data_IF_730614917128
#
_entry.id   IF_730614917128
#
_cell.length_a   1.000
_cell.length_b   1.000
_cell.length_c   1.000
_cell.angle_alpha   90.00
_cell.angle_beta   90.00
_cell.angle_gamma   90.00
#
_symmetry.space_group_name_H-M   'P 1'
#
loop_
_entity.id
_entity.type
_entity.pdbx_description
1 polymer ?
#
# COMPACT_ATOMS: atom_id res chain seq x y z
N UNK A 1 2.38 -12.30 12.35
CA UNK A 1 1.19 -11.83 11.15
C UNK A 1 1.83 -10.88 10.56
N UNK A 2 1.62 -10.91 8.89
CA UNK A 2 2.25 -9.75 8.45
C UNK A 2 1.21 -9.09 7.15
N UNK A 3 0.54 -8.28 7.72
CA UNK A 3 -0.57 -7.87 6.30
C UNK A 3 -0.40 -6.54 6.12
N UNK A 4 -0.75 -6.67 4.52
CA UNK A 4 -0.51 -5.32 3.97
C UNK A 4 -2.07 -4.41 3.26
N UNK A 5 -2.01 -3.56 3.13
CA UNK A 5 -2.85 -2.91 2.84
C UNK A 5 -2.52 -1.86 1.36
N UNK A 6 -3.02 -1.71 0.31
CA UNK A 6 -2.44 -1.92 -1.07
C UNK A 6 -3.95 -1.16 -1.92
N UNK A 7 -3.65 0.25 -2.44
CA UNK A 7 -4.68 1.00 -3.40
C UNK A 7 -4.47 2.18 -3.31
N UNK A 8 -4.45 3.14 -3.95
CA UNK A 8 -4.78 4.29 -4.70
C UNK A 8 -5.25 5.52 -3.19
N UNK A 9 -4.39 6.88 -3.35
CA UNK A 9 -5.05 7.32 -2.29
C UNK A 9 -6.52 8.11 -2.17
N UNK A 10 -6.86 8.13 -0.76
CA UNK A 10 -8.26 8.35 -0.73
C UNK A 10 -9.11 7.11 -0.48
N UNK A 11 -8.60 5.90 -0.66
CA UNK A 11 -9.45 4.64 -0.97
C UNK A 11 -9.12 4.59 0.88
N UNK A 12 -8.84 5.02 2.16
CA UNK A 12 -9.38 4.43 3.19
C UNK A 12 -8.76 3.89 3.85
N UNK A 13 -7.29 3.64 3.50
CA UNK A 13 -6.68 2.66 4.21
C UNK A 13 -6.19 2.58 5.52
N UNK A 14 -5.91 3.77 5.45
CA UNK A 14 -5.38 4.44 6.91
C UNK A 14 -6.34 4.50 8.39
N UNK A 15 -7.81 4.46 7.64
CA UNK A 15 -9.27 4.43 8.73
C UNK A 15 -9.32 3.10 8.88
N UNK A 16 -9.08 2.19 8.27
CA UNK A 16 -9.41 0.58 8.23
C UNK A 16 -8.35 0.39 9.07
N UNK A 17 -6.81 0.51 8.77
CA UNK A 17 -5.91 -0.30 9.65
C UNK A 17 -6.02 0.17 10.96
N UNK A 18 -6.03 1.63 11.62
CA UNK A 18 -6.54 2.07 12.30
C UNK A 18 -7.63 1.56 13.59
N UNK A 19 -9.35 1.42 12.70
CA UNK A 19 -10.19 -0.12 13.47
C UNK A 19 -9.68 -1.09 13.23
N UNK A 20 -9.04 -2.36 12.26
CA UNK A 20 -8.32 -3.21 12.64
C UNK A 20 -7.15 -3.16 13.59
N UNK A 21 -6.52 -2.29 14.16
CA UNK A 21 -5.61 -2.02 15.00
C UNK A 21 -6.15 -2.57 16.36
N UNK A 22 -7.46 -1.24 16.83
CA UNK A 22 -8.03 -1.68 17.67
C UNK A 22 -8.78 -2.61 18.31
N UNK A 23 -9.36 -3.48 16.82
CA UNK A 23 -9.65 -4.71 17.07
C UNK A 23 -9.01 -5.87 17.17
N UNK A 24 -7.88 -5.79 16.83
CA UNK A 24 -7.05 -6.80 17.54
C UNK A 24 -6.10 -6.54 18.73
N UNK A 25 -6.27 -5.33 18.57
CA UNK A 25 -5.65 -5.05 20.41
C UNK A 25 -6.81 -5.68 21.79
N UNK A 26 -8.02 -5.27 21.49
CA UNK A 26 -9.10 -5.42 21.65
C UNK A 26 -9.01 -7.17 22.50
N UNK A 27 -8.68 -7.74 21.61
CA UNK A 27 -8.46 -9.68 21.47
C UNK A 27 -6.91 -9.63 22.39
N UNK A 28 -6.34 -8.81 22.24
CA UNK A 28 -5.12 -8.69 23.39
C UNK A 28 -3.98 -9.25 23.02
N UNK A 29 -4.00 -8.69 21.46
CA UNK A 29 -2.98 -9.28 20.68
C UNK A 29 -2.22 -7.97 20.11
N UNK A 30 -1.14 -7.79 20.29
CA UNK A 30 0.30 -7.06 19.93
C UNK A 30 0.39 -6.39 18.22
N UNK A 31 -0.07 -5.05 18.04
CA UNK A 31 -0.12 -4.90 16.91
C UNK A 31 1.06 -3.60 16.42
N UNK A 32 1.59 -3.94 15.54
CA UNK A 32 2.75 -2.86 14.92
C UNK A 32 1.90 -2.01 13.99
N UNK A 33 1.67 -1.13 13.42
CA UNK A 33 1.37 -0.24 12.28
C UNK A 33 3.05 0.71 11.94
N UNK A 34 3.07 0.18 10.47
CA UNK A 34 3.92 0.75 9.67
C UNK A 34 3.56 1.04 7.90
N UNK A 35 4.15 1.73 6.92
CA UNK A 35 4.11 2.39 5.91
C UNK A 35 5.32 2.30 5.39
N UNK A 36 5.49 2.70 4.28
CA UNK A 36 5.91 2.52 2.63
C UNK A 36 5.70 4.35 1.81
N UNK A 37 6.44 5.06 1.48
CA UNK A 37 8.00 4.92 2.29
C UNK A 37 7.65 4.99 3.76
N UNK A 38 8.69 4.54 4.41
CA UNK A 38 9.04 4.18 5.73
C UNK A 38 9.17 6.13 6.34
N UNK A 39 9.61 6.25 7.76
CA UNK A 39 10.12 7.33 7.98
C UNK A 39 11.39 7.45 8.47
N UNK A 40 12.43 6.55 8.04
CA UNK A 40 13.58 6.02 7.67
C UNK A 40 14.20 7.35 7.10
N UNK A 41 15.84 7.63 6.85
CA UNK A 41 16.17 8.26 5.67
C UNK A 41 16.26 8.67 4.55
N UNK A 42 15.94 7.19 4.13
CA UNK A 42 15.68 7.15 2.42
C UNK A 42 14.39 7.26 2.23
N UNK A 43 13.41 6.79 3.54
CA UNK A 43 12.09 6.67 2.77
C UNK A 43 11.50 8.40 2.76
N UNK A 44 11.83 8.83 3.71
CA UNK A 44 12.15 10.23 4.20
C UNK A 44 12.30 11.13 3.03
N UNK A 45 13.78 10.63 1.91
CA UNK A 45 14.43 11.25 0.88
C UNK A 45 13.69 10.64 0.12
N UNK A 46 13.01 10.11 -0.28
CA UNK A 46 11.93 9.70 -1.63
C UNK A 46 10.63 10.56 -1.20
N UNK A 47 10.19 10.35 -0.12
CA UNK A 47 8.94 11.18 -0.23
C UNK A 47 8.93 12.45 -0.30
N UNK A 48 10.39 13.21 0.12
CA UNK A 48 10.16 14.43 0.14
C UNK A 48 10.89 15.15 -1.32
N UNK A 49 11.80 14.12 -1.81
CA UNK A 49 12.53 15.04 -2.95
C UNK A 49 11.80 14.67 -4.58
N UNK A 50 11.48 16.51 -5.00
CA UNK A 50 10.37 16.14 -6.14
C UNK A 50 11.40 16.00 -7.44
N UNK A 51 11.65 16.27 -8.54
CA UNK A 51 12.33 16.04 -9.50
C UNK A 51 13.68 14.41 -9.58
N UNK A 52 12.83 13.75 -8.99
CA UNK A 52 13.95 11.83 -8.82
C UNK A 52 13.57 11.76 -10.49
N UNK A 53 14.53 11.34 -11.26
CA UNK A 53 14.31 10.26 -12.36
C UNK A 53 13.21 9.28 -11.99
N UNK A 54 12.56 8.77 -12.79
CA UNK A 54 11.73 7.36 -12.31
C UNK A 54 12.64 5.95 -11.57
N UNK A 55 13.81 5.46 -12.72
CA UNK A 55 14.50 4.88 -11.77
C UNK A 55 15.20 4.79 -10.86
N UNK A 56 15.67 5.73 -10.46
CA UNK A 56 16.18 6.58 -8.81
C UNK A 56 15.01 6.49 -7.99
N UNK A 57 13.85 7.00 -8.15
CA UNK A 57 13.04 6.49 -7.67
C UNK A 57 12.38 5.30 -6.94
N UNK A 58 12.05 4.38 -8.23
CA UNK A 58 11.84 3.28 -7.99
C UNK A 58 12.87 2.70 -7.27
N UNK A 59 14.62 2.83 -7.37
CA UNK A 59 15.43 2.20 -6.35
C UNK A 59 15.29 2.18 -4.98
N UNK A 60 14.70 3.99 -4.62
CA UNK A 60 14.97 4.14 -3.36
C UNK A 60 13.94 3.88 -2.98
N UNK A 61 13.05 3.46 -2.83
CA UNK A 61 11.88 2.67 -2.33
C UNK A 61 12.07 1.46 -2.30
N UNK A 62 12.73 0.83 -3.39
CA UNK A 62 13.38 -0.77 -3.29
C UNK A 62 14.19 -1.03 -1.79
N UNK A 63 15.55 0.00 -2.23
CA UNK A 63 16.19 0.18 -0.54
C UNK A 63 15.85 0.24 0.96
N UNK A 64 14.58 1.49 0.59
CA UNK A 64 13.72 1.73 1.81
C UNK A 64 13.08 0.54 2.22
N UNK A 65 12.62 -0.48 1.38
CA UNK A 65 11.96 -1.64 1.71
C UNK A 65 13.03 -2.24 2.24
N UNK A 66 14.08 -2.79 1.62
CA UNK A 66 14.99 -3.43 2.37
C UNK A 66 15.42 -3.38 3.41
N UNK A 67 15.69 -2.65 4.20
CA UNK A 67 15.86 -1.74 5.40
C UNK A 67 14.63 -2.34 5.91
N UNK A 68 13.11 -1.95 5.72
CA UNK A 68 12.24 -1.96 6.29
C UNK A 68 11.61 -3.46 6.63
N UNK A 69 12.01 -4.71 5.88
CA UNK A 69 11.92 -5.87 5.50
C UNK A 69 12.50 -6.65 6.85
N UNK A 70 13.57 -6.01 7.24
CA UNK A 70 14.75 -6.15 8.37
C UNK A 70 13.57 -6.21 9.55
N UNK A 71 13.04 -4.94 9.66
CA UNK A 71 12.25 -3.93 10.74
C UNK A 71 10.81 -5.40 10.83
N UNK A 72 9.94 -5.70 9.92
CA UNK A 72 8.86 -6.19 9.96
C UNK A 72 9.17 -7.51 10.53
N UNK A 73 10.34 -8.40 10.18
CA UNK A 73 11.07 -9.73 10.30
C UNK A 73 10.75 -9.39 12.07
N UNK A 74 11.88 -8.55 12.66
CA UNK A 74 11.73 -8.28 14.00
C UNK A 74 10.24 -8.41 14.48
N UNK A 75 9.61 -7.54 14.00
CA UNK A 75 8.63 -7.42 14.68
C UNK A 75 7.46 -8.50 14.46
N UNK A 76 7.84 -9.62 14.22
CA UNK A 76 6.54 -10.71 13.44
C UNK A 76 8.00 -11.84 14.91
N UNK A 77 8.94 -11.99 15.15
CA UNK A 77 9.62 -12.44 16.01
C UNK A 77 9.05 -12.33 17.09
N UNK A 78 8.97 -11.16 17.53
CA UNK A 78 9.27 -10.69 18.57
C UNK A 78 7.26 -10.46 18.93
N UNK A 79 6.97 -11.53 18.17
CA UNK A 79 5.31 -11.69 18.43
C UNK A 79 4.20 -10.17 18.12
N UNK A 80 4.31 -9.64 17.28
CA UNK A 80 3.59 -8.71 16.63
C UNK A 80 2.49 -8.96 15.49
N UNK A 81 1.43 -8.89 15.28
CA UNK A 81 0.66 -8.43 13.83
C UNK A 81 1.25 -7.23 13.45
N UNK A 82 2.13 -7.16 12.28
CA UNK A 82 2.41 -6.33 11.89
C UNK A 82 1.47 -5.59 10.10
N UNK A 83 0.79 -4.57 10.50
CA UNK A 83 -0.09 -3.79 9.53
C UNK A 83 0.75 -2.57 8.69
N UNK A 84 0.55 -2.64 7.43
CA UNK A 84 1.69 -1.97 6.61
C UNK A 84 0.48 -1.32 5.44
N UNK A 85 0.94 0.14 5.71
CA UNK A 85 -0.32 1.15 5.15
C UNK A 85 1.33 0.99 3.21
N UNK A 86 0.51 0.21 2.05
CA UNK A 86 1.73 0.32 1.41
C UNK A 86 2.85 -0.95 0.97
N UNK A 87 3.21 -1.50 0.52
CA UNK A 87 4.05 -2.36 0.06
C UNK A 87 4.76 -2.15 -0.93
N UNK A 88 5.70 -3.52 -1.87
CA UNK A 88 6.01 -3.60 -2.98
C UNK A 88 5.49 -3.43 -3.94
N UNK A 89 3.79 -3.95 -4.08
CA UNK A 89 2.82 -3.85 -5.12
C UNK A 89 2.77 -1.83 -5.24
N UNK A 90 2.64 -1.48 -4.48
CA UNK A 90 2.50 0.20 -4.58
C UNK A 90 4.15 0.79 -5.82
N UNK A 91 4.66 0.21 -5.38
CA UNK A 91 6.42 0.38 -6.42
C UNK A 91 5.30 -0.28 -8.14
N UNK A 92 4.96 -1.10 -8.02
CA UNK A 92 4.76 -2.22 -9.46
C UNK A 92 3.47 -1.36 -9.99
N UNK A 93 2.74 -1.07 -9.27
CA UNK A 93 1.57 0.00 -9.61
C UNK A 93 1.96 1.53 -10.07
N UNK A 94 2.27 2.12 -9.11
CA UNK A 94 2.82 3.49 -9.84
C UNK A 94 3.68 3.74 -10.64
N UNK A 95 5.22 2.79 -10.44
CA UNK A 95 5.94 3.06 -11.58
C UNK A 95 5.71 2.39 -12.84
N UNK A 96 5.07 1.25 -13.00
CA UNK A 96 4.51 0.53 -14.13
C UNK A 96 3.45 1.57 -14.96
N UNK A 97 2.37 2.10 -14.13
CA UNK A 97 1.63 3.14 -14.91
C UNK A 97 2.15 4.34 -15.07
N UNK A 98 3.27 4.63 -14.73
CA UNK A 98 4.34 5.86 -15.28
C UNK A 98 5.41 5.30 -16.38
N UNK A 99 5.26 4.22 -17.16
CA UNK A 99 6.15 3.88 -18.30
C UNK A 99 6.84 3.01 -17.62
N UNK A 100 7.36 2.75 -16.63
CA UNK A 100 8.28 1.76 -16.31
C UNK A 100 8.08 0.34 -16.85
N UNK A 101 9.56 -0.80 -17.07
CA UNK A 101 8.83 -2.12 -17.33
C UNK A 101 8.94 -2.57 -16.02
N UNK A 102 7.67 -3.51 -15.91
CA UNK A 102 7.02 -4.06 -14.70
C UNK A 102 7.86 -5.55 -14.81
N UNK A 103 8.81 -5.73 -15.78
CA UNK A 103 9.59 -7.18 -15.26
C UNK A 103 10.60 -6.60 -14.62
N UNK A 104 11.22 -5.72 -14.30
CA UNK A 104 12.48 -5.15 -14.15
C UNK A 104 11.92 -4.71 -12.76
N UNK A 105 10.61 -3.82 -12.39
CA UNK A 105 10.45 -3.54 -11.41
C UNK A 105 10.28 -4.60 -10.33
N UNK A 106 9.72 -5.77 -11.16
CA UNK A 106 10.09 -7.08 -10.45
C UNK A 106 10.60 -7.47 -10.33
N UNK A 107 11.55 -7.57 -10.49
CA UNK A 107 13.29 -8.47 -10.83
C UNK A 107 13.67 -7.58 -9.37
N UNK A 108 14.15 -6.30 -9.24
CA UNK A 108 14.53 -5.52 -8.14
C UNK A 108 13.73 -5.72 -6.83
N UNK A 109 12.19 -6.16 -7.14
CA UNK A 109 11.62 -5.76 -5.55
C UNK A 109 12.00 -7.40 -5.24
N UNK A 110 11.76 -8.48 -5.83
CA UNK A 110 11.89 -10.21 -5.92
C UNK A 110 12.94 -10.82 -4.20
N UNK A 111 14.17 -9.86 -4.35
CA UNK A 111 15.41 -10.24 -3.48
C UNK A 111 14.94 -9.18 -2.00
N UNK A 112 14.07 -8.42 -1.76
CA UNK A 112 13.83 -7.40 -0.75
C UNK A 112 12.52 -7.18 0.08
N UNK A 113 11.69 -8.48 -0.37
CA UNK A 113 10.35 -8.60 -0.13
C UNK A 113 10.35 -9.62 0.46
N UNK A 114 9.74 -9.58 1.54
CA UNK A 114 8.94 -10.85 2.45
C UNK A 114 7.41 -11.29 1.70
N UNK A 115 7.00 -12.49 1.96
CA UNK A 115 5.26 -12.56 1.36
C UNK A 115 4.71 -12.34 2.84
N UNK A 116 3.68 -11.30 2.13
CA UNK A 116 2.42 -10.74 3.39
C UNK A 116 1.65 -12.39 3.46
N UNK A 117 1.39 -12.39 4.97
CA UNK A 117 0.32 -13.90 5.61
C UNK A 117 -0.84 -12.97 4.02
N UNK A 118 -2.06 -11.73 4.08
CA UNK A 118 -2.62 -11.23 3.40
C UNK A 118 -2.08 -9.77 2.75
N UNK A 119 -2.81 -9.95 1.88
CA UNK A 119 -2.53 -8.21 0.70
C UNK A 119 -4.13 -7.82 0.88
N UNK A 120 -4.02 -6.97 1.04
CA UNK A 120 -5.75 -6.71 1.12
C UNK A 120 -5.57 -5.03 -0.18
N UNK A 121 -6.45 -5.22 -1.20
CA UNK A 121 -6.87 -4.22 -1.92
C UNK A 121 -7.68 -3.56 -1.99
N UNK A 122 -7.61 -2.55 -1.22
CA UNK A 122 -8.85 -1.26 -1.01
C UNK A 122 -9.46 -0.32 -2.25
N UNK A 123 -9.81 -0.99 -3.33
CA UNK A 123 -10.22 -0.79 -4.34
C UNK A 123 -11.46 0.55 -4.23
N UNK A 124 -10.90 1.62 -5.68
CA UNK A 124 -11.61 2.69 -5.08
C UNK A 124 -12.06 3.62 -7.11
N UNK A 125 -12.80 3.59 -7.05
CA UNK A 125 -12.80 4.90 -8.53
C UNK A 125 -12.20 6.01 -8.32
N UNK A 126 -11.21 6.24 -8.91
CA UNK A 126 -10.38 7.56 -9.25
C UNK A 126 -10.92 8.55 -8.86
N UNK A 127 -12.27 8.74 -9.59
CA UNK A 127 -13.15 10.19 -9.30
C UNK A 127 -13.45 10.70 -7.97
N UNK A 128 -13.72 9.02 -7.40
CA UNK A 128 -14.09 9.03 -6.08
C UNK A 128 -12.96 9.55 -4.90
N UNK A 129 -12.07 9.15 -5.34
CA UNK A 129 -10.43 8.95 -4.89
C UNK A 129 -10.19 10.32 -4.70
N UNK A 130 -9.70 10.88 -5.83
CA UNK A 130 -9.85 12.29 -6.12
C UNK A 130 -10.92 13.49 -5.30
N UNK A 131 -12.07 13.05 -5.13
CA UNK A 131 -12.86 13.61 -4.36
C UNK A 131 -12.71 13.57 -2.99
N UNK A 132 -12.35 12.50 -2.34
CA UNK A 132 -12.25 12.24 -1.16
C UNK A 132 -10.67 12.75 -1.05
N UNK A 133 -9.59 13.25 -1.52
CA UNK A 133 -8.59 13.39 -1.43
C UNK A 133 -8.31 15.12 -1.44
N UNK A 134 -9.04 15.76 -2.54
CA UNK A 134 -9.07 17.29 -2.85
C UNK A 134 -9.98 17.78 -2.49
N UNK A 135 -9.02 18.68 -1.46
CA UNK A 135 -9.35 20.37 -1.81
C UNK A 135 -8.71 21.49 -2.39
N UNK A 136 -7.56 20.75 -3.40
CA UNK A 136 -6.36 21.52 -2.66
C UNK A 136 -5.94 21.86 -5.11
N UNK A 137 -6.42 22.48 -5.69
CA UNK A 137 -5.48 22.87 -6.86
C UNK A 137 -5.84 21.82 -8.37
N UNK A 138 -6.54 22.72 -9.37
CA UNK A 138 -7.06 22.57 -10.83
C UNK A 138 -6.42 22.10 -11.40
N UNK A 139 -5.24 22.57 -11.59
CA UNK A 139 -4.60 22.29 -13.28
C UNK A 139 -3.84 20.62 -13.75
N UNK A 140 -4.00 20.05 -12.56
CA UNK A 140 -3.93 18.60 -12.96
C UNK A 140 -4.49 17.52 -12.61
N UNK A 141 -5.94 17.90 -12.89
CA UNK A 141 -7.13 16.80 -12.26
C UNK A 141 -7.30 15.90 -13.52
N UNK A 142 -7.34 16.16 -14.39
CA UNK A 142 -7.38 15.26 -15.47
C UNK A 142 -6.46 14.39 -15.97
N UNK A 143 -5.10 15.00 -16.09
CA UNK A 143 -3.49 13.84 -16.18
C UNK A 143 -3.56 12.74 -14.82
N UNK A 144 -4.05 13.78 -13.76
CA UNK A 144 -4.12 12.78 -12.45
C UNK A 144 -4.97 11.61 -12.58
N UNK A 145 -6.20 11.72 -13.32
CA UNK A 145 -7.34 11.03 -13.22
C UNK A 145 -6.94 9.93 -14.01
N UNK A 146 -6.18 9.93 -15.47
CA UNK A 146 -5.92 8.71 -16.49
C UNK A 146 -4.62 8.28 -15.65
N UNK A 147 -3.97 8.71 -15.22
CA UNK A 147 -3.00 8.12 -14.20
C UNK A 147 -3.36 7.14 -13.14
N UNK A 148 -4.03 7.78 -12.44
CA UNK A 148 -4.57 7.01 -11.40
C UNK A 148 -5.97 5.81 -11.56
N UNK A 149 -6.27 5.95 -13.18
CA UNK A 149 -6.75 4.68 -13.79
C UNK A 149 -5.97 3.78 -14.11
N UNK A 150 -5.22 4.13 -14.64
CA UNK A 150 -4.15 3.48 -15.19
C UNK A 150 -3.29 2.71 -13.94
N UNK A 151 -2.99 3.43 -12.66
CA UNK A 151 -2.23 2.57 -11.30
C UNK A 151 -3.52 1.53 -10.64
N UNK A 152 -4.53 1.86 -11.17
CA UNK A 152 -5.59 1.35 -10.50
C UNK A 152 -5.84 -0.29 -11.07
N UNK A 153 -5.60 0.00 -12.94
CA UNK A 153 -5.83 -1.26 -13.64
C UNK A 153 -4.49 -2.29 -13.44
N UNK A 154 -3.20 -1.39 -13.32
CA UNK A 154 -1.96 -2.32 -12.55
C UNK A 154 -2.46 -3.11 -11.40
N UNK A 155 -2.96 -2.33 -9.98
CA UNK A 155 -3.22 -2.92 -8.93
C UNK A 155 -4.22 -4.31 -9.20
N UNK A 156 -5.22 -4.14 -9.49
CA UNK A 156 -6.34 -4.88 -10.25
C UNK A 156 -5.20 -6.34 -11.15
N UNK A 157 -4.50 -5.90 -11.47
CA UNK A 157 -3.79 -7.15 -12.75
C UNK A 157 -3.05 -7.60 -11.59
N UNK A 158 -2.44 -6.77 -10.74
CA UNK A 158 -1.36 -7.67 -9.57
C UNK A 158 -2.07 -8.35 -8.64
N UNK A 159 -3.09 -8.27 -7.95
CA UNK A 159 -4.06 -8.74 -7.00
C UNK A 159 -4.69 -9.77 -7.67
N UNK A 160 -4.39 -10.53 -9.02
CA UNK A 160 -4.71 -11.53 -10.03
C UNK A 160 -3.70 -12.40 -9.98
N UNK A 161 -2.71 -11.71 -10.13
CA UNK A 161 -1.53 -12.45 -10.07
C UNK A 161 -1.05 -12.82 -8.44
N UNK A 162 -1.00 -12.10 -7.95
CA UNK A 162 -0.50 -12.68 -5.67
C UNK A 162 -1.67 -13.07 -5.72
N UNK A 163 -2.66 -13.22 -5.54
CA UNK A 163 -4.42 -13.30 -5.10
C UNK A 163 -4.11 -12.42 -4.02
N UNK A 164 -4.08 -11.03 -4.19
CA UNK A 164 -4.73 -9.88 -3.19
C UNK A 164 -6.16 -10.31 -2.90
N UNK A 165 -6.89 -10.20 -1.79
CA UNK A 165 -8.02 -9.80 -1.55
C UNK A 165 -8.63 -8.26 -1.86
N UNK A 166 -9.39 -8.32 -2.77
CA UNK A 166 -10.18 -7.20 -3.22
C UNK A 166 -10.95 -6.84 -2.02
N UNK A 167 -11.05 -5.79 -1.97
CA UNK A 167 -12.26 -4.93 -1.09
C UNK A 167 -12.93 -3.50 -1.55
N UNK A 168 -14.28 -3.64 -1.89
CA UNK A 168 -14.97 -2.59 -2.74
C UNK A 168 -14.64 -1.47 -1.25
N UNK A 169 -14.07 -0.38 -1.53
CA UNK A 169 -13.29 0.94 -0.94
C UNK A 169 -14.69 2.25 -1.35
N UNK A 170 -15.36 2.08 -2.44
CA UNK A 170 -16.50 2.86 -2.47
C UNK A 170 -17.81 2.62 -1.48
N UNK A 171 -17.88 2.13 -1.01
CA UNK A 171 -18.63 1.93 0.20
C UNK A 171 -18.81 2.78 1.89
N UNK A 172 -19.70 2.74 2.59
CA UNK A 172 -19.38 3.46 3.62
C UNK A 172 -18.18 2.52 4.55
N UNK A 173 -17.47 3.68 5.57
CA UNK A 173 -16.31 3.53 5.85
C UNK A 173 -16.36 2.30 7.29
N UNK A 174 -17.51 2.34 7.99
CA UNK A 174 -17.53 1.14 8.89
C UNK A 174 -17.93 -0.38 8.17
N UNK A 175 -18.65 -0.71 7.09
CA UNK A 175 -19.06 -1.63 6.45
C UNK A 175 -17.57 -1.90 6.19
N UNK A 176 -16.50 -1.09 5.34
CA UNK A 176 -15.75 -1.70 4.99
C UNK A 176 -14.91 -1.68 6.02
N UNK A 177 -14.64 -1.58 7.11
CA UNK A 177 -13.83 -2.03 7.96
C UNK A 177 -14.08 -3.42 8.81
N UNK A 178 -15.45 -3.26 8.97
CA UNK A 178 -16.10 -4.53 9.38
C UNK A 178 -15.54 -5.98 8.16
N UNK A 179 -16.01 -5.05 7.08
CA UNK A 179 -14.85 -5.98 5.94
C UNK A 179 -14.07 -6.87 6.44
N UNK A 180 -13.51 -5.62 6.47
CA UNK A 180 -11.49 -6.21 6.52
C UNK A 180 -11.29 -6.97 7.52
N UNK A 181 -12.03 -7.22 8.96
CA UNK A 181 -12.05 -7.38 10.19
C UNK A 181 -11.82 -8.86 10.14
N UNK A 182 -13.29 -9.49 9.34
CA UNK A 182 -13.72 -10.54 9.14
C UNK A 182 -13.15 -11.19 8.24
N UNK A 183 -12.08 -10.55 7.35
CA UNK A 183 -11.11 -11.30 6.09
C UNK A 183 -9.78 -11.84 7.03
N UNK A 184 -9.54 -10.95 7.94
CA UNK A 184 -8.28 -10.94 9.43
C UNK A 184 -8.59 -12.02 10.24
N UNK A 185 -9.82 -12.19 10.66
CA UNK A 185 -10.40 -12.86 11.44
C UNK A 185 -10.49 -14.19 11.04
N UNK A 186 -10.34 -14.31 9.80
CA UNK A 186 -10.62 -15.78 8.88
C UNK A 186 -9.07 -16.47 8.69
N UNK A 187 -8.09 -15.64 8.64
CA UNK A 187 -6.68 -15.99 8.41
C UNK A 187 -5.96 -17.08 9.59
#
# INVERSE_FOLDING_TARGET
MFIVFEGIDGSGKSSVIARLKDHLESKGMKVMVTAEPTGGAIGKFVATTDDLIPEAEALLFVADRALHTKDIMKWMDDGYVVLCDRYFASTLAYQSAAGMDLGWLKAINSNVTIRPDATILMDIDPEVSLKRVDARGEKSRFEKLDYLRKVRDAYLSLAKEYNFTVVDADRDRDTVADEVISIVGGL
#
